data_IF_184117612112
#
_entry.id   IF_184117612112
#
_cell.length_a   1.000
_cell.length_b   1.000
_cell.length_c   1.000
_cell.angle_alpha   90.00
_cell.angle_beta   90.00
_cell.angle_gamma   90.00
#
_symmetry.space_group_name_H-M   'P 1'
#
loop_
_entity.id
_entity.type
_entity.pdbx_description
1 polymer ?
#
# COMPACT_ATOMS: atom_id res chain seq x y z
N UNK A 1 -0.63 2.04 6.35
CA UNK A 1 -1.46 1.78 5.88
C UNK A 1 -2.44 2.82 5.50
N UNK A 2 -3.39 2.93 4.73
CA UNK A 2 -4.25 4.07 3.91
C UNK A 2 -5.37 3.60 4.34
N UNK A 3 -5.90 3.82 5.68
CA UNK A 3 -6.97 3.32 6.50
C UNK A 3 -7.85 4.30 5.76
N UNK A 4 -7.82 6.11 5.39
CA UNK A 4 -9.04 6.81 4.56
C UNK A 4 -9.59 6.45 3.17
N UNK A 5 -8.22 5.41 2.52
CA UNK A 5 -9.03 5.31 1.55
C UNK A 5 -9.16 3.83 1.27
N UNK A 6 -9.47 3.03 2.30
CA UNK A 6 -10.20 1.70 2.42
C UNK A 6 -11.45 2.00 2.67
N UNK A 7 -11.79 3.23 4.23
CA UNK A 7 -12.80 3.74 4.31
C UNK A 7 -13.91 4.04 3.44
N UNK A 8 -13.07 4.73 2.10
CA UNK A 8 -13.52 5.51 0.93
C UNK A 8 -14.04 4.64 0.30
N UNK A 9 -13.00 3.45 0.22
CA UNK A 9 -13.28 2.43 -1.19
C UNK A 9 -15.00 1.29 -0.31
N UNK A 10 -14.76 1.12 0.89
CA UNK A 10 -16.09 1.09 1.49
C UNK A 10 -17.52 1.57 1.58
N UNK A 11 -17.62 2.94 1.84
CA UNK A 11 -18.64 4.13 1.34
C UNK A 11 -18.48 4.19 -0.37
N UNK A 12 -17.91 3.92 -0.91
CA UNK A 12 -18.20 4.06 -2.55
C UNK A 12 -18.82 2.23 -2.99
N UNK A 13 -18.45 0.98 -2.54
CA UNK A 13 -18.93 -0.22 -2.66
C UNK A 13 -20.53 -0.03 -2.46
N UNK A 14 -20.78 0.93 -0.83
CA UNK A 14 -21.92 0.51 -0.47
C UNK A 14 -22.74 1.53 -1.44
N UNK A 15 -22.53 2.51 -1.90
CA UNK A 15 -23.32 3.32 -2.74
C UNK A 15 -23.15 2.93 -4.41
N UNK A 16 -22.33 1.30 -4.62
CA UNK A 16 -22.45 0.67 -6.02
C UNK A 16 -23.75 -0.29 -6.28
N UNK A 17 -24.64 0.13 -7.23
CA UNK A 17 -25.32 -0.96 -8.18
C UNK A 17 -25.29 -2.38 -7.60
N UNK A 18 -26.64 -2.96 -7.26
CA UNK A 18 -26.86 -4.36 -6.92
C UNK A 18 -26.08 -5.60 -7.44
N UNK A 19 -25.87 -5.23 -8.67
CA UNK A 19 -25.18 -6.11 -9.23
C UNK A 19 -23.67 -6.68 -8.71
N UNK A 20 -23.35 -5.30 -8.13
CA UNK A 20 -21.46 -5.15 -8.21
C UNK A 20 -21.30 -4.68 -6.61
N UNK A 21 -22.39 -4.53 -5.70
CA UNK A 21 -22.37 -4.06 -4.25
C UNK A 21 -21.76 -5.44 -3.28
N UNK A 22 -22.28 -6.56 -3.49
CA UNK A 22 -21.12 -7.64 -2.89
C UNK A 22 -20.12 -7.87 -3.11
N UNK A 23 -19.52 -7.75 -4.58
CA UNK A 23 -17.73 -8.00 -5.06
C UNK A 23 -17.26 -7.32 -4.70
N UNK A 24 -18.05 -5.82 -4.41
CA UNK A 24 -17.36 -3.84 -4.27
C UNK A 24 -17.14 -4.03 -2.51
N UNK A 25 -18.25 -3.94 -1.91
CA UNK A 25 -18.05 -4.44 -0.35
C UNK A 25 -16.81 -5.79 0.04
N UNK A 26 -17.05 -6.56 -0.54
CA UNK A 26 -15.98 -7.70 -0.09
C UNK A 26 -14.84 -7.47 -0.46
N UNK A 27 -14.22 -6.47 -1.53
CA UNK A 27 -12.83 -5.89 -1.84
C UNK A 27 -12.55 -5.03 -0.95
N UNK A 28 -13.13 -4.12 -0.78
CA UNK A 28 -13.22 -2.74 0.41
C UNK A 28 -12.89 -3.56 1.66
N UNK A 29 -13.82 -4.48 2.14
CA UNK A 29 -13.08 -4.99 3.51
C UNK A 29 -11.81 -5.80 3.73
N UNK A 30 -11.71 -6.69 2.44
CA UNK A 30 -10.20 -6.93 2.16
C UNK A 30 -9.09 -6.09 2.54
N UNK A 31 -9.00 -5.25 1.90
CA UNK A 31 -8.32 -3.99 1.90
C UNK A 31 -8.41 -3.56 3.07
N UNK A 32 -9.47 -2.98 3.96
CA UNK A 32 -9.88 -2.42 5.30
C UNK A 32 -8.94 -3.52 6.16
N UNK A 33 -9.61 -4.84 6.13
CA UNK A 33 -8.88 -5.86 8.14
C UNK A 33 -7.40 -5.81 7.04
N UNK A 34 -6.79 -6.10 6.01
CA UNK A 34 -5.85 -5.47 5.21
C UNK A 34 -4.96 -4.80 5.86
N UNK A 35 -5.34 -3.60 6.25
CA UNK A 35 -4.63 -2.32 6.64
C UNK A 35 -4.67 -2.11 7.94
N UNK A 36 -5.77 -2.69 8.55
CA UNK A 36 -5.97 -2.60 10.12
C UNK A 36 -5.23 -4.12 10.48
N UNK A 37 -4.98 -4.39 10.35
CA UNK A 37 -3.97 -5.46 11.22
C UNK A 37 -2.64 -5.32 10.78
N UNK A 38 -2.36 -4.53 9.24
CA UNK A 38 -0.73 -3.96 8.80
C UNK A 38 -0.49 -2.94 10.61
N UNK A 39 -1.61 -2.25 10.86
CA UNK A 39 -1.66 -0.94 11.63
C UNK A 39 -1.01 -1.90 12.87
N UNK A 40 -2.22 -2.19 13.20
CA UNK A 40 -2.05 -3.40 14.82
C UNK A 40 -0.42 -4.18 14.44
N UNK A 41 -0.05 -5.01 13.49
CA UNK A 41 1.20 -5.80 13.81
C UNK A 41 2.55 -4.35 13.73
N UNK A 42 2.53 -3.87 12.80
CA UNK A 42 3.65 -2.95 12.54
C UNK A 42 3.76 -1.46 13.89
N UNK A 43 2.64 -1.23 14.47
CA UNK A 43 3.14 0.23 15.40
C UNK A 43 2.50 -0.74 16.98
N UNK A 44 1.51 -1.41 16.61
CA UNK A 44 1.19 -2.00 18.42
C UNK A 44 2.57 -3.03 18.91
N UNK A 45 2.99 -3.78 18.23
CA UNK A 45 4.20 -5.26 18.87
C UNK A 45 5.08 -4.03 18.51
N UNK A 46 5.83 -3.74 19.46
CA UNK A 46 7.13 -2.72 19.26
C UNK A 46 8.56 -3.46 18.75
N UNK A 47 8.31 -4.90 18.74
CA UNK A 47 9.87 -5.53 18.46
C UNK A 47 9.55 -5.08 16.29
N UNK A 48 8.43 -5.51 16.12
CA UNK A 48 8.45 -5.40 14.74
C UNK A 48 8.15 -4.01 13.88
N UNK A 49 8.18 -3.00 14.98
CA UNK A 49 8.43 -1.42 14.12
C UNK A 49 9.84 -1.38 13.32
N UNK A 50 10.37 -1.93 12.55
CA UNK A 50 11.72 -2.04 11.51
C UNK A 50 11.21 -1.10 10.50
N UNK A 51 9.55 -0.92 9.87
CA UNK A 51 9.79 -0.27 8.83
C UNK A 51 9.95 1.59 9.08
N UNK A 52 9.67 1.99 10.13
CA UNK A 52 10.16 3.48 10.50
C UNK A 52 11.24 3.88 10.74
N UNK A 53 12.13 3.20 11.12
CA UNK A 53 13.45 3.40 10.54
C UNK A 53 14.08 3.64 9.33
N UNK A 54 13.75 2.41 8.75
CA UNK A 54 13.85 2.13 7.47
C UNK A 54 13.55 3.35 6.14
N UNK A 55 12.73 3.65 6.49
CA UNK A 55 11.86 4.61 5.94
C UNK A 55 11.98 6.23 6.36
N UNK A 56 12.76 6.65 7.61
CA UNK A 56 13.34 7.77 7.96
C UNK A 56 15.23 7.49 7.02
N UNK A 57 15.25 6.47 7.10
CA UNK A 57 17.09 6.61 6.45
C UNK A 57 16.47 6.75 5.14
N UNK A 58 15.61 5.97 4.53
CA UNK A 58 15.77 5.95 2.91
C UNK A 58 15.32 7.55 2.53
N UNK A 59 14.58 8.24 3.39
CA UNK A 59 14.49 9.72 3.44
C UNK A 59 15.53 10.46 3.63
N UNK A 60 16.27 9.97 4.61
CA UNK A 60 17.48 11.16 4.96
C UNK A 60 18.35 10.71 3.70
N UNK A 61 18.77 9.52 2.77
CA UNK A 61 19.32 9.02 1.56
C UNK A 61 18.82 10.19 0.28
N UNK A 62 17.33 10.08 0.28
CA UNK A 62 16.73 10.82 -1.18
C UNK A 62 16.85 12.26 -0.96
N UNK A 63 16.47 13.18 0.20
CA UNK A 63 17.00 14.36 0.72
C UNK A 63 18.68 14.77 0.23
N UNK A 64 19.66 14.03 0.48
CA UNK A 64 21.06 14.12 0.49
C UNK A 64 21.00 14.02 -1.62
N UNK A 65 20.24 12.86 -2.17
CA UNK A 65 20.44 12.63 -3.41
C UNK A 65 19.18 12.49 -3.98
N UNK A 66 18.75 13.48 -4.63
CA UNK A 66 17.49 13.38 -5.70
C UNK A 66 17.34 13.06 -6.31
N UNK A 67 18.41 12.48 -6.85
CA UNK A 67 18.27 11.02 -7.99
C UNK A 67 17.83 9.25 -7.46
N UNK A 68 17.74 9.54 -6.30
CA UNK A 68 18.07 8.49 -5.59
C UNK A 68 16.09 8.18 -5.71
N UNK A 69 15.36 9.63 -5.80
CA UNK A 69 13.59 9.39 -5.60
C UNK A 69 13.53 8.66 -6.88
N UNK A 70 14.16 9.00 -7.89
CA UNK A 70 13.85 8.55 -9.62
C UNK A 70 14.38 7.70 -9.87
N UNK A 71 15.60 7.13 -9.20
CA UNK A 71 15.90 5.88 -9.48
C UNK A 71 14.93 4.61 -8.64
N UNK A 72 14.66 4.96 -7.34
CA UNK A 72 13.35 4.38 -6.83
C UNK A 72 11.54 4.21 -7.38
N UNK A 73 11.43 5.45 -7.91
CA UNK A 73 10.41 5.19 -8.71
C UNK A 73 10.29 4.53 -10.70
N UNK A 74 11.92 4.37 -11.11
CA UNK A 74 11.77 3.77 -12.00
C UNK A 74 11.94 1.92 -11.60
N UNK A 75 12.63 2.13 -11.02
CA UNK A 75 12.91 0.53 -10.45
C UNK A 75 11.64 -0.18 -9.97
N UNK A 76 10.90 0.41 -8.43
CA UNK A 76 10.07 -0.25 -8.06
C UNK A 76 8.44 -0.10 -8.67
N UNK A 77 8.52 1.48 -9.26
CA UNK A 77 6.81 1.43 -9.91
C UNK A 77 7.06 1.17 -10.90
N UNK A 78 8.08 1.00 -12.20
CA UNK A 78 7.75 0.93 -13.26
C UNK A 78 8.49 -0.59 -13.76
N UNK A 79 9.75 -0.37 -13.43
CA UNK A 79 10.81 -1.77 -13.60
C UNK A 79 10.11 -3.25 -13.74
N UNK A 80 10.26 -2.92 -12.12
CA UNK A 80 10.37 -4.45 -11.19
C UNK A 80 8.67 -4.93 -11.49
N UNK A 81 7.20 -4.28 -11.58
CA UNK A 81 6.23 -4.40 -12.29
C UNK A 81 6.03 -5.02 -13.48
N UNK A 82 6.76 -4.40 -14.55
CA UNK A 82 6.87 -4.45 -15.51
C UNK A 82 7.28 -5.94 -16.22
N UNK A 83 8.58 -6.24 -15.33
CA UNK A 83 9.35 -7.40 -15.27
C UNK A 83 8.37 -8.31 -14.26
N UNK A 84 8.04 -8.50 -13.39
CA UNK A 84 6.94 -9.58 -12.87
C UNK A 84 5.84 -9.83 -14.15
N UNK A 85 4.99 -8.81 -14.55
CA UNK A 85 4.00 -9.22 -15.63
C UNK A 85 4.66 -10.16 -16.74
N UNK A 86 5.92 -9.01 -17.63
CA UNK A 86 6.69 -9.78 -18.42
C UNK A 86 7.05 -11.47 -18.38
N UNK A 87 7.34 -11.85 -16.96
CA UNK A 87 7.77 -13.23 -16.64
C UNK A 87 6.64 -13.86 -16.04
N UNK A 88 5.40 -13.55 -15.83
CA UNK A 88 3.94 -14.28 -16.05
C UNK A 88 2.93 -14.46 -17.49
N UNK A 89 4.01 -14.02 -18.58
CA UNK A 89 3.53 -14.30 -19.95
C UNK A 89 4.65 -15.80 -20.41
#
# INVERSE_FOLDING_TARGET
SNIGTTTTALLAALASPADTLLSGVQVALIHFFFNLIGILLWYVVPILRLPIPLAKHFGDLTARYRWVAIAYLLLGFLLLPLAAFGLSL
#
